data_IF_440430195232
#
_entry.id   IF_440430195232
#
_cell.length_a   1.000
_cell.length_b   1.000
_cell.length_c   1.000
_cell.angle_alpha   90.00
_cell.angle_beta   90.00
_cell.angle_gamma   90.00
#
_symmetry.space_group_name_H-M   'P 1'
#
loop_
_entity.id
_entity.type
_entity.pdbx_description
1 polymer ?
#
# COMPACT_ATOMS: atom_id res chain seq x y z
N UNK A 1 -19.28 23.73 -34.78
CA UNK A 1 -18.12 23.27 -34.20
C UNK A 1 -18.34 22.50 -33.23
N UNK A 2 -18.18 21.70 -32.58
CA UNK A 2 -18.49 20.82 -31.46
C UNK A 2 -16.73 19.65 -30.93
N UNK A 3 -15.88 20.54 -30.33
CA UNK A 3 -14.66 19.75 -29.94
C UNK A 3 -14.61 18.79 -28.76
N UNK A 4 -15.38 18.02 -29.34
CA UNK A 4 -14.81 16.73 -28.58
C UNK A 4 -13.59 16.28 -28.03
N UNK A 5 -13.42 17.32 -26.67
CA UNK A 5 -11.50 16.70 -25.90
C UNK A 5 -11.77 15.36 -25.61
N UNK A 6 -11.57 14.50 -26.44
CA UNK A 6 -10.74 12.80 -26.25
C UNK A 6 -9.37 12.95 -25.38
N UNK A 7 -10.03 13.18 -24.03
CA UNK A 7 -8.78 12.84 -23.64
C UNK A 7 -7.76 11.84 -23.70
N UNK A 8 -7.20 12.03 -24.49
CA UNK A 8 -5.74 10.77 -24.59
C UNK A 8 -5.66 10.25 -23.70
N UNK A 9 -5.83 8.98 -23.71
CA UNK A 9 -5.39 7.89 -22.45
C UNK A 9 -4.22 8.00 -22.47
N UNK A 10 -3.26 8.35 -21.95
CA UNK A 10 -1.74 8.17 -21.92
C UNK A 10 -1.71 6.82 -21.22
N UNK A 11 -1.34 5.90 -21.78
CA UNK A 11 -0.86 4.57 -22.10
C UNK A 11 0.42 4.17 -21.85
N UNK A 12 0.99 5.39 -20.96
CA UNK A 12 2.78 5.16 -20.93
C UNK A 12 2.58 4.85 -19.15
N UNK A 13 1.40 5.23 -18.56
CA UNK A 13 1.24 5.58 -16.78
C UNK A 13 1.01 3.93 -16.65
N UNK A 14 1.68 3.61 -15.46
CA UNK A 14 1.05 2.54 -14.76
C UNK A 14 -0.13 2.45 -14.24
N UNK A 15 -0.94 1.34 -13.65
CA UNK A 15 -2.20 1.74 -13.35
C UNK A 15 -2.40 1.42 -11.67
N UNK A 16 -3.13 2.48 -11.33
CA UNK A 16 -3.56 2.43 -9.97
C UNK A 16 -5.23 1.94 -9.37
N UNK A 17 -5.52 1.36 -8.32
CA UNK A 17 -6.70 0.82 -8.22
C UNK A 17 -6.36 1.84 -7.12
N UNK A 18 -8.43 1.65 -6.67
CA UNK A 18 -8.48 2.36 -4.92
C UNK A 18 -9.92 1.48 -4.68
N UNK A 19 -9.86 0.76 -3.71
CA UNK A 19 -10.53 -0.37 -3.02
C UNK A 19 -11.43 0.39 -1.41
N UNK A 20 -12.41 0.71 -1.07
CA UNK A 20 -13.08 1.43 -0.22
C UNK A 20 -14.02 0.96 0.57
N UNK A 21 -13.57 0.14 1.87
CA UNK A 21 -14.74 -0.13 2.82
C UNK A 21 -15.42 1.24 3.58
N UNK A 22 -16.59 1.06 3.86
CA UNK A 22 -16.83 2.75 4.43
C UNK A 22 -17.54 3.50 3.17
N UNK A 23 -16.55 4.71 3.98
CA UNK A 23 -16.98 6.16 2.82
C UNK A 23 -16.09 6.95 2.86
N UNK A 24 -15.44 7.66 1.82
CA UNK A 24 -14.63 9.00 2.09
C UNK A 24 -15.93 10.05 1.68
N UNK A 25 -15.56 11.04 2.20
CA UNK A 25 -16.17 11.86 2.04
C UNK A 25 -15.78 12.52 0.46
N UNK A 26 -16.60 13.76 -0.32
CA UNK A 26 -16.13 14.27 -1.80
C UNK A 26 -14.69 14.52 -1.75
N UNK A 27 -14.49 15.34 -1.15
CA UNK A 27 -13.02 16.06 -0.73
C UNK A 27 -12.06 15.08 -0.63
N UNK A 28 -12.15 14.24 0.08
CA UNK A 28 -11.13 13.15 0.35
C UNK A 28 -11.06 12.28 -1.03
N UNK A 29 -12.24 11.90 -1.92
CA UNK A 29 -12.22 11.20 -2.82
C UNK A 29 -11.48 11.94 -4.19
N UNK A 30 -11.95 13.20 -3.91
CA UNK A 30 -11.36 14.26 -4.88
C UNK A 30 -9.48 14.51 -4.51
N UNK A 31 -9.73 14.96 -3.18
CA UNK A 31 -7.88 14.83 -2.94
C UNK A 31 -6.87 13.59 -3.10
N UNK A 32 -7.36 12.57 -3.25
CA UNK A 32 -6.81 11.00 -3.30
C UNK A 32 -6.83 10.77 -5.20
N UNK A 33 -7.79 11.15 -5.80
CA UNK A 33 -7.67 11.22 -6.96
C UNK A 33 -6.98 12.01 -7.85
N UNK A 34 -6.94 13.13 -7.34
CA UNK A 34 -5.89 14.27 -7.66
C UNK A 34 -4.11 14.24 -7.50
N UNK A 35 -4.24 12.92 -6.33
CA UNK A 35 -3.08 12.89 -6.07
C UNK A 35 -2.64 11.44 -6.88
N UNK A 36 -3.30 10.80 -7.00
CA UNK A 36 -3.00 9.88 -7.61
C UNK A 36 -2.75 9.76 -9.25
N UNK A 37 -3.75 10.41 -9.54
CA UNK A 37 -3.88 10.43 -11.22
C UNK A 37 -2.82 11.68 -11.89
N UNK A 38 -2.06 12.10 -11.34
CA UNK A 38 -0.95 12.53 -12.11
C UNK A 38 0.11 11.86 -12.07
N UNK A 39 0.15 10.58 -11.70
CA UNK A 39 1.55 9.55 -11.92
C UNK A 39 0.81 8.30 -12.27
N UNK A 40 -0.61 7.67 -12.30
CA UNK A 40 -1.24 6.65 -12.27
C UNK A 40 -2.46 6.99 -13.16
N UNK A 41 -2.87 5.48 -14.25
CA UNK A 41 -4.12 5.42 -14.55
C UNK A 41 -5.03 5.07 -13.74
N UNK A 42 -6.03 6.06 -13.22
CA UNK A 42 -7.12 5.47 -11.97
C UNK A 42 -7.75 4.42 -12.85
N UNK A 43 -8.20 3.43 -12.31
CA UNK A 43 -9.48 2.59 -12.39
C UNK A 43 -10.52 3.44 -11.60
N UNK A 44 -11.79 2.80 -11.55
CA UNK A 44 -13.05 3.85 -10.89
C UNK A 44 -12.89 3.07 -9.61
N UNK A 45 -12.53 3.56 -8.66
CA UNK A 45 -12.84 3.29 -7.14
C UNK A 45 -14.21 2.27 -6.99
N UNK A 46 -13.87 1.63 -6.12
CA UNK A 46 -14.60 0.40 -5.97
C UNK A 46 -15.18 0.53 -4.05
N UNK A 47 -16.53 0.93 -4.22
CA UNK A 47 -16.94 0.82 -2.78
C UNK A 47 -17.68 -0.16 -2.22
N UNK A 48 -17.53 -0.55 -1.44
CA UNK A 48 -18.09 -1.88 -0.43
C UNK A 48 -18.33 -1.20 1.06
N UNK A 49 -19.88 -1.70 1.10
CA UNK A 49 -20.18 -1.64 2.96
C UNK A 49 -19.40 -2.40 3.78
N UNK A 50 -19.30 -2.44 4.97
CA UNK A 50 -18.77 -2.80 6.12
C UNK A 50 -19.48 -4.29 6.44
N UNK A 51 -18.70 -5.12 6.65
CA UNK A 51 -19.38 -6.38 7.65
C UNK A 51 -19.07 -5.96 9.10
N UNK A 52 -18.08 -5.08 9.33
CA UNK A 52 -17.36 -4.57 10.80
C UNK A 52 -17.82 -3.50 11.25
N UNK A 53 -18.65 -2.99 12.47
CA UNK A 53 -18.89 -1.56 12.63
C UNK A 53 -17.41 -1.07 13.76
N UNK A 54 -16.35 -1.76 14.36
CA UNK A 54 -15.94 -1.56 14.80
C UNK A 54 -14.12 -0.47 14.15
N UNK A 55 -14.60 -0.25 12.79
CA UNK A 55 -13.90 0.77 11.98
C UNK A 55 -14.68 1.46 11.15
N UNK A 56 -14.21 3.35 10.91
CA UNK A 56 -14.64 4.23 10.24
C UNK A 56 -14.75 3.73 8.57
N UNK A 57 -13.67 3.47 8.36
CA UNK A 57 -12.93 3.50 6.97
C UNK A 57 -12.11 2.66 6.38
N UNK A 58 -11.74 1.94 5.61
CA UNK A 58 -10.21 1.15 4.96
C UNK A 58 -10.40 1.47 4.11
N UNK A 59 -9.13 1.93 3.35
CA UNK A 59 -8.75 2.37 2.37
C UNK A 59 -7.50 1.76 1.49
N UNK A 60 -7.75 0.62 0.89
CA UNK A 60 -6.80 0.15 0.09
C UNK A 60 -6.21 0.49 -1.55
N UNK A 61 -5.08 0.95 -1.27
CA UNK A 61 -4.99 1.38 -2.91
C UNK A 61 -3.46 0.08 -3.12
N UNK A 62 -3.77 -0.30 -4.44
CA UNK A 62 -3.07 -0.97 -5.00
C UNK A 62 -2.47 -0.75 -6.00
N UNK A 63 -1.29 0.13 -6.60
CA UNK A 63 -0.44 -0.01 -7.55
C UNK A 63 -0.18 -1.25 -8.26
N UNK A 64 -0.37 -0.83 -9.15
CA UNK A 64 0.67 -1.95 -10.47
C UNK A 64 1.84 -1.43 -10.82
N UNK A 65 2.56 -0.88 -9.87
CA UNK A 65 3.92 -0.90 -10.02
C UNK A 65 5.18 -1.34 -9.20
N UNK A 66 6.21 -2.16 -9.43
CA UNK A 66 7.08 -2.13 -8.18
C UNK A 66 7.49 -1.51 -7.22
N UNK A 67 7.96 -1.86 -6.16
CA UNK A 67 8.23 -1.29 -4.84
C UNK A 67 9.27 -1.11 -5.33
N UNK A 68 9.77 -0.01 -5.26
CA UNK A 68 11.56 0.28 -5.12
C UNK A 68 11.69 1.83 -5.19
N UNK A 69 12.81 1.95 -4.84
CA UNK A 69 12.88 3.64 -4.52
C UNK A 69 12.60 4.46 -5.42
N UNK A 70 12.86 4.18 -6.61
CA UNK A 70 12.18 5.48 -7.74
C UNK A 70 10.89 5.67 -7.57
N UNK A 71 9.93 4.43 -6.92
CA UNK A 71 8.71 5.48 -6.76
C UNK A 71 7.94 6.16 -6.14
N UNK A 72 9.25 6.43 -4.54
CA UNK A 72 9.09 7.31 -3.88
C UNK A 72 10.00 8.52 -4.08
N UNK A 73 11.18 8.52 -4.76
CA UNK A 73 12.12 9.41 -5.01
C UNK A 73 11.87 10.53 -6.21
N UNK A 74 11.08 9.36 -7.44
CA UNK A 74 11.09 9.83 -8.75
C UNK A 74 9.67 10.08 -9.52
N UNK A 75 8.63 8.79 -8.88
CA UNK A 75 7.60 9.08 -9.47
C UNK A 75 6.35 9.67 -8.02
N UNK A 76 6.54 9.40 -7.25
CA UNK A 76 5.64 10.17 -6.09
C UNK A 76 6.31 11.15 -5.59
N UNK A 77 7.13 11.35 -5.23
CA UNK A 77 7.98 12.33 -4.79
C UNK A 77 7.42 13.27 -3.56
N UNK A 78 6.87 14.68 -3.77
CA UNK A 78 6.11 15.16 -2.66
C UNK A 78 5.06 14.78 -2.56
N UNK A 79 4.22 14.17 -3.86
CA UNK A 79 3.07 13.44 -3.66
C UNK A 79 2.59 12.32 -2.98
N UNK A 80 4.05 11.61 -2.22
CA UNK A 80 3.91 10.71 -1.33
C UNK A 80 3.85 11.02 0.26
N UNK A 81 4.29 12.51 0.08
CA UNK A 81 3.97 13.37 1.83
C UNK A 81 2.40 13.29 1.65
N UNK A 82 2.37 14.44 0.39
CA UNK A 82 0.12 14.58 0.02
C UNK A 82 -0.38 14.02 0.79
N UNK A 83 -0.34 12.47 0.09
CA UNK A 83 -0.71 10.88 0.20
C UNK A 83 -0.72 10.54 1.77
N UNK A 84 0.17 10.78 2.73
CA UNK A 84 0.40 10.32 4.35
C UNK A 84 -0.25 11.67 4.73
N UNK A 85 -0.39 12.55 4.45
CA UNK A 85 -1.07 14.24 5.03
C UNK A 85 -2.72 13.74 4.58
N UNK A 86 -3.19 13.47 3.59
CA UNK A 86 -4.30 12.73 3.43
C UNK A 86 -4.70 11.50 4.15
N UNK A 87 -3.97 10.53 4.49
CA UNK A 87 -4.26 9.48 5.30
C UNK A 87 -4.79 10.08 6.66
N UNK A 88 -3.65 10.98 6.93
CA UNK A 88 -4.20 11.47 8.38
C UNK A 88 -4.90 12.03 8.56
N UNK A 89 -5.59 13.13 7.67
CA UNK A 89 -7.14 13.54 7.78
C UNK A 89 -8.31 12.82 7.49
N UNK A 90 -7.87 11.73 6.94
CA UNK A 90 -9.25 10.55 6.79
C UNK A 90 -8.85 9.96 7.85
N UNK A 91 -8.02 9.60 8.81
CA UNK A 91 -8.58 9.38 10.05
C UNK A 91 -8.86 10.15 11.11
N UNK A 92 -8.32 11.50 11.05
CA UNK A 92 -8.78 12.17 12.32
C UNK A 92 -10.12 12.61 12.06
N UNK A 93 -11.13 12.52 10.75
CA UNK A 93 -11.96 12.84 10.83
C UNK A 93 -13.03 11.80 11.43
N UNK A 94 -12.84 10.46 11.44
CA UNK A 94 -13.42 9.17 11.92
C UNK A 94 -13.60 9.12 12.96
N UNK A 95 -12.77 10.09 13.92
CA UNK A 95 -12.86 10.15 15.60
C UNK A 95 -12.48 8.62 15.64
N UNK A 96 -13.43 8.24 17.13
CA UNK A 96 -12.83 6.46 17.92
C UNK A 96 -12.76 6.31 17.06
N UNK A 97 -13.63 5.69 15.87
CA UNK A 97 -13.47 4.33 15.05
C UNK A 97 -12.24 3.87 13.88
N UNK A 98 -11.59 5.15 13.81
CA UNK A 98 -10.06 5.41 13.04
C UNK A 98 -10.60 5.28 11.67
N UNK A 99 -9.54 4.77 10.79
CA UNK A 99 -9.20 4.47 9.32
C UNK A 99 -8.33 3.77 9.57
N UNK A 100 -8.26 2.07 8.26
CA UNK A 100 -7.28 1.24 8.18
C UNK A 100 -6.71 1.86 6.91
N UNK A 101 -5.61 1.71 6.92
CA UNK A 101 -4.86 1.86 5.17
C UNK A 101 -3.91 0.23 4.91
N UNK A 102 -4.10 -0.07 3.53
CA UNK A 102 -3.19 -0.99 3.37
C UNK A 102 -2.67 -0.55 1.43
N UNK A 103 -1.61 -0.46 1.29
CA UNK A 103 -1.09 -0.72 0.20
C UNK A 103 -0.50 -1.67 -0.36
N UNK A 104 -0.60 -1.72 -1.41
CA UNK A 104 -0.27 -2.76 -2.19
C UNK A 104 0.24 -2.67 -3.35
N UNK A 105 1.76 -3.37 -3.70
CA UNK A 105 2.21 -3.17 -4.28
C UNK A 105 2.89 -4.73 -5.91
N UNK A 106 1.82 -4.37 -6.73
CA UNK A 106 1.92 -5.60 -7.80
C UNK A 106 2.99 -5.21 -9.18
N UNK A 107 3.82 -6.18 -8.72
CA UNK A 107 5.43 -6.47 -9.91
C UNK A 107 4.61 -7.37 -10.81
N UNK A 108 5.07 -8.18 -12.06
CA UNK A 108 5.26 -9.20 -12.46
C UNK A 108 5.64 -10.49 -11.86
N UNK A 109 6.11 -10.62 -10.54
CA UNK A 109 7.34 -11.34 -10.25
C UNK A 109 6.36 -11.54 -8.67
N UNK A 110 6.56 -10.65 -7.96
CA UNK A 110 5.64 -10.74 -6.56
C UNK A 110 4.87 -9.81 -5.93
N UNK A 111 3.56 -9.97 -5.21
CA UNK A 111 2.84 -8.72 -4.70
C UNK A 111 3.13 -8.58 -3.06
N UNK A 112 3.54 -7.18 -3.00
CA UNK A 112 3.49 -6.89 -1.45
C UNK A 112 2.38 -5.94 -1.19
N UNK A 113 2.17 -6.29 -0.04
CA UNK A 113 1.60 -5.82 0.70
C UNK A 113 1.48 -5.50 2.37
N UNK A 114 1.12 -4.19 2.30
CA UNK A 114 1.50 -3.17 3.77
C UNK A 114 0.53 -2.56 4.16
N UNK A 115 0.10 -3.39 5.73
CA UNK A 115 -0.76 -3.24 6.31
C UNK A 115 -0.68 -2.16 7.24
N UNK A 116 -1.10 -1.00 7.15
CA UNK A 116 -0.51 0.28 8.30
C UNK A 116 -1.65 -0.02 9.75
N UNK A 117 -3.10 -0.71 9.23
CA UNK A 117 -4.16 -1.19 10.11
C UNK A 117 -4.32 0.08 11.10
N UNK A 118 -5.23 -0.03 12.50
CA UNK A 118 -5.88 1.28 12.64
C UNK A 118 -4.79 2.02 13.27
N UNK A 119 -3.71 2.89 12.97
CA UNK A 119 -2.74 3.71 13.79
C UNK A 119 -3.20 5.03 14.43
N UNK A 120 -2.60 5.89 15.15
CA UNK A 120 -2.42 6.94 14.91
C UNK A 120 -1.63 7.46 14.47
N UNK A 121 -2.15 9.38 14.72
CA UNK A 121 -1.81 10.19 13.37
C UNK A 121 0.11 10.14 13.47
N UNK A 122 0.30 9.96 14.87
CA UNK A 122 2.24 9.19 15.06
C UNK A 122 2.55 8.24 14.44
N UNK A 123 1.95 7.62 14.41
CA UNK A 123 2.54 5.69 14.10
C UNK A 123 2.10 6.01 12.73
N UNK A 124 1.15 6.19 12.19
CA UNK A 124 0.60 6.34 10.57
C UNK A 124 1.68 7.33 9.95
N UNK A 125 2.42 8.37 10.86
CA UNK A 125 3.07 9.20 10.05
C UNK A 125 4.59 7.99 9.70
N UNK A 126 4.77 7.82 10.99
CA UNK A 126 6.03 6.95 11.27
C UNK A 126 5.85 5.43 9.98
N UNK A 127 5.24 5.27 10.08
CA UNK A 127 5.00 4.23 9.15
C UNK A 127 4.75 3.87 7.25
N UNK A 128 4.45 5.63 7.22
CA UNK A 128 4.31 5.90 6.21
C UNK A 128 5.76 6.03 5.52
N UNK A 129 6.56 7.15 6.05
CA UNK A 129 8.00 7.44 5.88
C UNK A 129 9.27 6.17 5.82
N UNK A 130 8.68 5.24 7.29
CA UNK A 130 9.43 4.10 7.01
C UNK A 130 9.19 3.16 5.72
N UNK A 131 8.09 3.02 5.06
CA UNK A 131 7.79 2.39 3.70
C UNK A 131 8.77 2.52 2.91
N UNK A 132 8.95 3.92 2.44
CA UNK A 132 10.19 4.68 1.58
C UNK A 132 11.19 3.67 1.68
N UNK A 133 12.36 3.44 2.80
CA UNK A 133 13.32 3.17 3.44
C UNK A 133 13.05 1.55 3.47
N UNK A 134 12.23 1.03 4.01
CA UNK A 134 12.10 -0.43 3.52
C UNK A 134 12.58 -1.37 2.26
N UNK A 135 12.22 0.00 0.86
CA UNK A 135 12.79 -0.76 -0.23
C UNK A 135 14.02 -1.95 -0.28
N UNK A 136 15.18 -1.02 0.55
CA UNK A 136 16.70 -1.88 0.33
C UNK A 136 17.00 -3.59 1.49
N UNK A 137 15.84 -3.15 2.35
CA UNK A 137 15.88 -4.48 3.46
C UNK A 137 14.41 -5.67 2.47
N UNK A 138 13.65 -4.59 1.83
CA UNK A 138 13.12 -5.92 1.84
C UNK A 138 13.60 -6.42 -0.11
N UNK A 139 14.44 -5.43 -0.52
CA UNK A 139 15.20 -5.77 -1.60
C UNK A 139 16.08 -7.56 -1.16
N UNK A 140 16.58 -7.33 -0.10
CA UNK A 140 17.61 -8.21 0.64
C UNK A 140 16.62 -9.50 0.54
N UNK A 141 15.46 -9.03 1.76
CA UNK A 141 14.82 -10.36 1.46
C UNK A 141 14.54 -11.20 0.72
N UNK A 142 13.99 -10.44 -0.75
CA UNK A 142 12.95 -11.17 -1.65
C UNK A 142 14.48 -11.82 -2.45
N UNK A 143 15.67 -12.29 -2.11
CA UNK A 143 16.59 -12.92 -3.18
C UNK A 143 16.36 -14.10 -2.73
N UNK A 144 16.99 -15.02 -4.59
CA UNK A 144 16.69 -16.53 -4.34
C UNK A 144 17.45 -17.22 -3.27
N UNK A 145 18.72 -16.23 -2.82
CA UNK A 145 19.40 -16.45 -1.86
C UNK A 145 19.11 -16.59 -0.24
N UNK A 146 17.65 -16.12 0.01
CA UNK A 146 17.14 -16.12 1.07
C UNK A 146 15.51 -16.58 1.44
N UNK A 147 15.42 -17.31 0.17
CA UNK A 147 14.05 -17.65 -0.31
C UNK A 147 14.35 -19.35 -0.05
N UNK A 148 13.75 -19.67 0.35
CA UNK A 148 14.00 -21.92 0.30
C UNK A 148 12.81 -21.81 -1.14
N UNK A 149 11.99 -20.99 -1.24
CA UNK A 149 10.85 -21.15 -2.14
C UNK A 149 10.53 -19.91 -2.50
N UNK A 150 10.14 -19.61 -4.24
CA UNK A 150 9.91 -18.37 -4.93
C UNK A 150 8.38 -18.06 -4.23
N UNK A 151 8.13 -16.55 -3.88
CA UNK A 151 7.07 -16.33 -3.40
C UNK A 151 6.42 -15.28 -4.38
N UNK A 152 4.55 -16.16 -3.83
CA UNK A 152 3.82 -14.87 -5.00
C UNK A 152 3.44 -13.72 -4.04
N UNK A 153 3.67 -13.88 -2.92
CA UNK A 153 3.09 -13.04 -2.62
C UNK A 153 3.61 -12.50 -0.84
N UNK A 154 4.01 -11.50 -0.54
CA UNK A 154 4.85 -10.59 0.77
C UNK A 154 4.10 -10.13 1.74
N UNK A 155 3.65 -9.99 2.81
CA UNK A 155 3.08 -9.26 3.63
C UNK A 155 3.83 -8.64 4.91
N UNK A 156 3.40 -7.13 5.26
CA UNK A 156 4.23 -7.05 6.71
C UNK A 156 3.12 -6.10 7.00
N UNK A 157 3.50 -5.77 8.62
CA UNK A 157 1.71 -5.30 9.24
C UNK A 157 2.70 -4.08 10.76
N UNK A 158 2.02 -2.94 10.58
CA UNK A 158 3.16 -1.84 11.33
C UNK A 158 2.50 -1.69 12.68
N UNK A 159 3.26 -2.53 13.64
CA UNK A 159 3.15 -2.61 15.10
C UNK A 159 3.58 -1.40 15.57
N UNK A 160 2.63 -0.99 16.14
CA UNK A 160 2.39 0.54 16.75
C UNK A 160 3.10 0.62 18.32
N UNK A 161 3.66 -0.42 18.78
CA UNK A 161 4.03 -0.24 20.64
C UNK A 161 5.21 -0.68 20.19
N UNK A 162 6.34 -0.94 19.05
CA UNK A 162 7.49 -0.54 18.21
C UNK A 162 7.83 0.00 17.72
N UNK A 163 7.11 0.61 16.73
CA UNK A 163 6.82 1.71 15.60
C UNK A 163 8.13 0.94 14.58
N UNK A 164 7.79 -0.29 14.07
CA UNK A 164 8.21 -0.69 12.97
C UNK A 164 7.78 -1.63 12.49
N UNK A 165 7.77 -1.67 11.18
CA UNK A 165 7.25 -2.97 10.55
C UNK A 165 7.93 -4.28 10.52
N UNK A 166 7.16 -5.38 10.81
CA UNK A 166 6.99 -6.44 11.21
C UNK A 166 5.97 -7.62 10.74
N UNK A 167 6.18 -8.81 11.57
CA UNK A 167 5.50 -9.77 10.88
C UNK A 167 5.71 -10.25 9.37
N UNK A 168 6.96 -10.14 8.85
CA UNK A 168 6.96 -10.37 7.05
C UNK A 168 6.23 -11.82 7.19
N UNK A 169 5.60 -12.11 6.55
CA UNK A 169 5.09 -13.19 5.63
C UNK A 169 4.93 -13.15 4.54
N UNK A 170 5.00 -14.72 4.16
CA UNK A 170 5.30 -14.62 2.39
C UNK A 170 4.24 -16.04 2.25
N UNK A 171 3.76 -16.00 0.75
CA UNK A 171 2.92 -17.57 0.01
C UNK A 171 3.65 -17.95 -0.95
N UNK A 172 4.05 -19.14 -0.64
CA UNK A 172 4.98 -19.57 -2.07
C UNK A 172 4.05 -19.75 -3.23
N UNK A 173 4.94 -19.27 -4.23
CA UNK A 173 4.55 -19.31 -5.90
C UNK A 173 3.71 -21.05 -6.36
N UNK A 174 4.71 -21.92 -5.64
CA UNK A 174 4.21 -22.96 -6.42
C UNK A 174 3.16 -23.84 -5.62
N UNK A 175 3.86 -24.05 -3.66
CA UNK A 175 3.03 -24.87 -3.12
C UNK A 175 2.32 -24.38 -2.23
N UNK A 176 1.81 -22.59 -2.44
CA UNK A 176 1.02 -22.02 -1.39
C UNK A 176 0.67 -21.93 -0.13
N UNK A 177 2.18 -22.55 0.50
CA UNK A 177 2.00 -22.39 1.80
C UNK A 177 2.76 -21.38 2.22
N UNK A 178 1.63 -20.86 3.59
CA UNK A 178 3.05 -19.91 4.49
C UNK A 178 3.64 -19.91 5.25
N UNK A 179 5.00 -18.56 5.03
CA UNK A 179 6.33 -18.58 5.53
C UNK A 179 6.22 -17.26 6.04
N UNK A 180 7.54 -17.39 6.76
CA UNK A 180 7.83 -16.33 7.68
C UNK A 180 9.37 -15.96 7.84
N UNK A 181 9.53 -14.54 7.86
CA UNK A 181 10.71 -14.21 7.78
C UNK A 181 11.56 -14.32 9.42
N UNK A 182 12.57 -15.41 9.16
CA UNK A 182 13.31 -15.14 10.44
C UNK A 182 14.70 -14.58 9.99
N UNK A 183 14.36 -13.21 11.13
CA UNK A 183 15.31 -12.07 10.57
C UNK A 183 16.56 -12.93 11.71
N UNK A 184 16.65 -13.75 12.91
CA UNK A 184 17.85 -13.76 13.00
C UNK A 184 19.05 -14.80 12.58
N UNK A 185 18.50 -15.30 11.14
CA UNK A 185 18.62 -16.05 10.56
C UNK A 185 19.13 -15.80 8.88
N UNK A 186 18.04 -14.49 8.85
CA UNK A 186 18.23 -13.58 7.57
C UNK A 186 17.29 -14.70 6.52
N UNK A 187 16.44 -15.28 6.82
CA UNK A 187 15.78 -16.33 5.94
C UNK A 187 14.45 -16.27 5.82
N UNK A 188 13.70 -17.20 4.73
CA UNK A 188 12.39 -17.30 4.97
C UNK A 188 12.35 -18.70 5.79
N UNK A 189 11.04 -18.88 6.09
CA UNK A 189 11.04 -20.52 6.61
C UNK A 189 9.37 -20.61 6.83
N UNK A 190 8.71 -22.39 6.75
CA UNK A 190 7.60 -22.39 6.76
C UNK A 190 7.26 -22.74 8.47
N UNK A 191 6.35 -22.45 8.93
CA UNK A 191 5.81 -22.89 10.60
C UNK A 191 6.37 -24.36 10.36
#
# INVERSE_FOLDING_TARGET
>A
MLRTSRQSMDLSKPVAEILVEGELSPFEHEALYKLLKKHFRLEQPSYSEFLDETVGTRVKIIFHHRYERSFFTDILQDDWRGLKDLFKQIRYRRGRLGAGFTLTFVDQRIRLVFSLGLLEDEELGSAMDQIAHLTGIMGQMMRPETMIEPLEQVEASFDRRTDRWQEFRGVGLNDRKEYFFDESLFRWKTR
#
